data_IF_865545897741
#
_entry.id   IF_865545897741
#
_cell.length_a   1.000
_cell.length_b   1.000
_cell.length_c   1.000
_cell.angle_alpha   90.00
_cell.angle_beta   90.00
_cell.angle_gamma   90.00
#
_symmetry.space_group_name_H-M   'P 1'
#
loop_
_entity.id
_entity.type
_entity.pdbx_description
1 polymer ?
#
# COMPACT_ATOMS: atom_id res chain seq x y z
N UNK A 1 -11.16 -10.28 7.35
CA UNK A 1 -10.82 -9.21 6.92
C UNK A 1 -9.45 -9.12 5.86
N UNK A 2 -9.54 -8.66 4.40
CA UNK A 2 -8.68 -8.14 3.74
C UNK A 2 -7.46 -6.78 3.79
N UNK A 3 -6.16 -7.23 2.78
CA UNK A 3 -5.47 -6.08 3.16
C UNK A 3 -5.90 -5.60 1.63
N UNK A 4 -6.22 -3.84 1.31
CA UNK A 4 -6.44 -3.71 0.83
C UNK A 4 -5.53 -2.71 -0.09
N UNK A 5 -5.59 -2.26 -1.57
CA UNK A 5 -4.81 -1.67 -2.02
C UNK A 5 -5.38 -0.42 -2.66
N UNK A 6 -5.76 0.78 -2.26
CA UNK A 6 -6.45 1.72 -3.37
C UNK A 6 -5.75 2.67 -4.03
N UNK A 7 -5.65 2.53 -5.25
CA UNK A 7 -4.89 3.71 -6.26
C UNK A 7 -5.57 3.95 -7.55
N UNK A 8 -4.90 5.41 -7.41
CA UNK A 8 -5.01 6.35 -8.86
C UNK A 8 -3.67 7.28 -9.20
N UNK A 9 -3.03 6.17 -9.94
CA UNK A 9 -1.82 7.08 -10.69
C UNK A 9 -2.07 8.35 -11.57
N UNK A 10 -3.35 8.55 -11.75
CA UNK A 10 -3.45 9.43 -13.09
C UNK A 10 -3.61 10.88 -12.28
N UNK A 11 -4.72 10.60 -10.89
CA UNK A 11 -5.32 11.70 -10.13
C UNK A 11 -5.06 11.44 -8.87
N UNK A 12 -4.97 12.64 -8.11
CA UNK A 12 -5.29 12.42 -6.63
C UNK A 12 -6.69 12.43 -6.10
N UNK A 13 -7.20 11.23 -6.42
CA UNK A 13 -8.78 11.24 -5.85
C UNK A 13 -9.06 10.19 -4.80
N UNK A 14 -7.73 9.93 -4.46
CA UNK A 14 -8.18 8.79 -3.21
C UNK A 14 -8.42 9.43 -1.83
N UNK A 15 -9.30 9.22 -1.31
CA UNK A 15 -9.01 9.88 0.61
C UNK A 15 -9.08 9.00 1.19
N UNK A 16 -7.94 9.45 2.32
CA UNK A 16 -6.72 7.98 3.24
C UNK A 16 -8.02 8.38 4.00
N UNK A 17 -8.45 7.57 5.02
CA UNK A 17 -8.63 7.01 6.08
C UNK A 17 -8.00 7.36 7.32
N UNK A 18 -8.57 8.58 7.98
CA UNK A 18 -7.90 9.39 9.04
C UNK A 18 -6.96 10.30 8.76
N UNK A 19 -6.75 10.78 7.53
CA UNK A 19 -6.13 11.97 7.09
C UNK A 19 -6.49 12.36 5.90
N UNK A 20 -7.95 13.30 5.95
CA UNK A 20 -8.70 13.54 5.63
C UNK A 20 -8.15 15.41 5.09
N UNK A 21 -7.18 15.88 6.19
CA UNK A 21 -7.09 16.99 6.24
C UNK A 21 -5.67 17.19 5.25
N UNK A 22 -5.35 15.99 4.97
CA UNK A 22 -4.38 16.61 3.59
C UNK A 22 -4.73 16.33 2.30
N UNK A 23 -6.13 16.29 1.93
CA UNK A 23 -6.83 16.13 0.71
C UNK A 23 -6.52 15.07 0.06
N UNK A 24 -6.93 14.46 -1.04
CA UNK A 24 -6.98 13.21 -2.08
C UNK A 24 -5.75 13.20 -2.23
N UNK A 25 -5.12 12.01 -2.53
CA UNK A 25 -3.92 11.24 -2.60
C UNK A 25 -4.34 10.16 -3.92
N UNK A 26 -2.62 9.56 -4.35
CA UNK A 26 -2.85 8.34 -5.02
C UNK A 26 -3.73 7.18 -5.07
N UNK A 27 -3.38 6.99 -3.41
CA UNK A 27 -3.69 5.76 -2.62
C UNK A 27 -3.42 5.66 -1.52
N UNK A 28 -3.60 4.55 -1.12
CA UNK A 28 -3.28 4.12 0.03
C UNK A 28 -3.43 2.18 0.09
N UNK A 29 -2.48 1.91 1.46
CA UNK A 29 -2.68 0.84 1.39
C UNK A 29 -3.14 0.34 2.77
N UNK A 30 -4.20 -0.27 3.15
CA UNK A 30 -4.97 -0.24 4.46
C UNK A 30 -5.54 -1.88 4.76
N UNK A 31 -6.50 -1.57 5.79
CA UNK A 31 -7.88 -3.13 5.60
C UNK A 31 -7.03 -3.47 7.27
N UNK A 32 -6.67 -5.34 6.99
CA UNK A 32 -6.66 -5.59 8.09
C UNK A 32 -4.63 -5.86 8.05
N UNK A 33 -4.41 -4.36 8.15
CA UNK A 33 -3.01 -4.16 8.77
C UNK A 33 -2.95 -2.74 9.76
N UNK A 34 -1.95 -2.79 10.82
CA UNK A 34 -1.64 -1.95 11.77
C UNK A 34 -1.53 -0.28 10.70
N UNK A 35 -2.15 0.37 11.33
CA UNK A 35 -2.02 1.78 10.29
C UNK A 35 -2.27 1.92 9.04
N UNK A 36 -2.43 3.09 8.88
CA UNK A 36 -2.78 2.94 6.92
C UNK A 36 -1.52 3.96 6.57
N UNK A 37 -1.03 3.17 5.22
CA UNK A 37 -0.01 3.80 4.26
C UNK A 37 -0.26 3.95 3.14
N UNK A 38 -0.39 5.41 3.22
CA UNK A 38 -0.53 6.20 1.78
C UNK A 38 0.60 6.26 0.63
N UNK A 39 0.13 6.04 -0.03
CA UNK A 39 1.71 6.54 -1.95
C UNK A 39 1.38 7.89 -1.09
N UNK A 40 3.10 8.17 -1.45
CA UNK A 40 3.37 9.19 -0.82
C UNK A 40 4.80 9.60 -2.40
N UNK A 41 4.70 8.66 -3.04
CA UNK A 41 5.25 8.84 -4.51
C UNK A 41 5.00 7.46 -5.39
N UNK A 42 5.87 7.64 -6.38
CA UNK A 42 5.41 6.51 -7.28
C UNK A 42 6.43 6.89 -8.47
N UNK A 43 6.84 5.55 -9.29
CA UNK A 43 7.21 5.91 -10.19
C UNK A 43 7.25 4.28 -11.34
N UNK A 44 6.36 4.98 -12.44
CA UNK A 44 5.81 3.97 -13.68
C UNK A 44 6.58 3.03 -14.45
N UNK A 45 7.12 2.15 -14.35
CA UNK A 45 8.32 1.05 -15.55
C UNK A 45 7.23 0.50 -15.96
N UNK A 46 8.30 0.05 -17.16
CA UNK A 46 7.36 -0.93 -18.48
C UNK A 46 6.66 -1.71 -18.08
N UNK A 47 6.78 -2.48 -16.99
CA UNK A 47 5.94 -3.71 -16.61
C UNK A 47 5.46 -4.08 -14.91
N UNK A 48 5.80 -2.54 -14.44
CA UNK A 48 5.63 -2.69 -12.93
C UNK A 48 5.79 -0.80 -12.64
N UNK A 49 5.01 -0.75 -11.37
CA UNK A 49 5.19 0.07 -10.29
C UNK A 49 6.06 0.39 -9.15
N UNK A 50 6.35 0.89 -8.97
CA UNK A 50 7.39 1.18 -7.72
C UNK A 50 6.69 2.50 -7.35
N UNK A 51 5.89 1.71 -5.96
CA UNK A 51 5.59 2.86 -4.73
C UNK A 51 6.23 3.19 -3.56
N UNK A 52 6.56 4.49 -3.39
CA UNK A 52 6.43 4.67 -1.79
C UNK A 52 5.48 4.79 -0.62
N UNK A 53 5.19 4.21 0.01
CA UNK A 53 4.25 3.94 0.96
C UNK A 53 5.22 4.69 2.65
N UNK A 54 3.99 5.02 3.09
CA UNK A 54 4.11 5.96 4.32
C UNK A 54 3.79 5.68 5.77
N UNK A 55 3.51 5.54 6.40
CA UNK A 55 2.79 4.99 7.74
C UNK A 55 1.86 6.43 7.81
N UNK A 56 0.82 7.06 8.84
CA UNK A 56 0.08 7.35 9.23
C UNK A 56 1.02 8.63 10.03
N UNK A 57 1.94 8.17 10.75
CA UNK A 57 2.90 8.97 11.64
C UNK A 57 4.08 9.87 10.33
N UNK A 58 4.29 9.29 9.58
CA UNK A 58 5.21 9.83 8.27
C UNK A 58 6.84 9.60 9.32
N UNK A 59 6.54 8.54 10.37
CA UNK A 59 7.91 7.94 10.67
C UNK A 59 8.60 6.75 9.88
N UNK A 60 7.84 6.24 9.20
CA UNK A 60 8.22 4.71 8.76
C UNK A 60 7.89 5.04 7.03
N UNK A 61 8.49 4.22 6.35
CA UNK A 61 9.11 4.33 5.14
C UNK A 61 8.68 2.95 4.66
N UNK A 62 7.94 2.44 3.34
CA UNK A 62 7.68 0.73 3.01
C UNK A 62 7.97 1.58 1.29
N UNK A 63 8.54 0.23 1.04
CA UNK A 63 9.01 0.53 -0.56
C UNK A 63 8.63 -0.98 -0.99
N UNK A 64 7.43 -0.74 -2.26
CA UNK A 64 6.91 -2.08 -3.09
C UNK A 64 6.74 -1.50 -4.42
N UNK A 65 6.93 -3.30 -5.14
CA UNK A 65 6.59 -2.58 -6.65
C UNK A 65 5.64 -3.51 -6.63
N UNK A 66 4.63 -3.11 -7.40
CA UNK A 66 2.93 -3.48 -7.99
C UNK A 66 3.17 -3.84 -9.46
N UNK A 67 2.78 -5.27 -9.99
CA UNK A 67 3.15 -6.17 -10.93
C UNK A 67 1.43 -6.36 -11.64
N UNK A 68 1.30 -6.24 -12.63
CA UNK A 68 0.07 -7.16 -13.18
C UNK A 68 0.27 -8.38 -13.44
N UNK A 69 -0.19 -9.52 -13.19
CA UNK A 69 0.02 -10.54 -13.27
C UNK A 69 -1.33 -11.67 -14.44
N UNK A 70 -2.35 -10.56 -14.38
CA UNK A 70 -3.50 -11.28 -15.34
C UNK A 70 -4.16 -9.54 -15.53
N UNK A 71 -5.15 -9.59 -16.29
CA UNK A 71 -6.31 -8.99 -16.13
C UNK A 71 -6.79 -8.35 -14.77
N UNK A 72 -7.19 -9.18 -14.32
CA UNK A 72 -7.82 -9.04 -12.87
C UNK A 72 -6.75 -9.31 -11.53
N UNK A 73 -5.43 -9.51 -11.74
CA UNK A 73 -4.69 -9.85 -10.49
C UNK A 73 -3.36 -9.29 -10.56
N UNK A 74 -3.30 -8.47 -9.47
CA UNK A 74 -1.74 -7.96 -9.16
C UNK A 74 -1.13 -8.45 -7.87
N UNK A 75 0.07 -8.64 -8.34
CA UNK A 75 1.14 -8.68 -7.53
C UNK A 75 1.76 -7.69 -6.77
N UNK A 76 1.78 -7.60 -5.02
CA UNK A 76 2.32 -6.34 -4.49
C UNK A 76 3.61 -6.93 -3.82
N UNK A 77 4.94 -7.01 -4.12
CA UNK A 77 5.74 -7.21 -3.45
C UNK A 77 6.86 -5.63 -2.50
N UNK A 78 6.69 -5.80 -0.79
CA UNK A 78 7.44 -5.51 -0.30
C UNK A 78 8.70 -5.30 -0.87
N UNK A 79 9.77 -4.26 -1.00
CA UNK A 79 11.25 -3.78 -1.11
C UNK A 79 11.79 -3.68 0.02
N UNK A 80 12.82 -4.44 0.74
CA UNK A 80 13.90 -4.04 1.29
C UNK A 80 13.30 -4.88 2.64
N UNK A 81 13.66 -3.65 3.63
CA UNK A 81 12.77 -4.64 5.12
C UNK A 81 11.45 -4.48 4.88
N UNK A 82 10.44 -5.07 5.79
CA UNK A 82 9.07 -5.06 5.64
C UNK A 82 8.96 -4.63 7.19
N UNK A 83 8.63 -3.28 6.85
CA UNK A 83 7.82 -2.34 7.86
C UNK A 83 6.57 -2.63 8.44
N UNK A 84 5.68 -2.59 7.45
CA UNK A 84 4.06 -2.57 7.42
C UNK A 84 3.76 -4.12 8.73
N UNK A 85 3.29 -4.30 9.40
CA UNK A 85 2.56 -4.91 10.56
C UNK A 85 0.77 -5.09 10.48
N UNK A 86 0.51 -6.41 11.47
CA UNK A 86 -0.88 -6.00 11.02
C UNK A 86 -1.18 -6.76 13.07
N UNK A 87 -1.84 -6.83 13.12
CA UNK A 87 -2.05 -7.42 15.11
C UNK A 87 -2.66 -8.56 14.92
N UNK A 88 -2.47 -9.81 15.77
CA UNK A 88 -2.35 -10.54 15.81
C UNK A 88 -1.98 -10.83 17.05
N UNK A 89 -3.78 -11.06 17.50
CA UNK A 89 -3.92 -11.10 19.19
C UNK A 89 -3.31 -10.10 19.61
N UNK A 90 -2.23 -10.10 20.60
CA UNK A 90 -1.91 -8.61 20.81
C UNK A 90 -0.75 -8.36 20.89
N UNK A 91 -0.55 -8.86 19.49
CA UNK A 91 1.37 -8.25 18.98
C UNK A 91 0.84 -8.03 17.88
N UNK A 92 2.10 -7.00 17.50
CA UNK A 92 2.56 -6.46 16.22
C UNK A 92 3.62 -7.38 15.27
N UNK A 93 2.86 -8.12 13.97
CA UNK A 93 3.88 -8.68 13.62
C UNK A 93 3.63 -8.78 11.98
N UNK A 94 4.98 -8.60 11.68
CA UNK A 94 5.81 -8.36 10.28
C UNK A 94 4.69 -8.86 8.87
N UNK A 95 4.30 -8.26 8.11
CA UNK A 95 3.03 -9.09 7.04
C UNK A 95 3.98 -9.71 6.26
N UNK A 96 3.41 -10.38 5.31
CA UNK A 96 4.30 -11.35 4.12
C UNK A 96 5.04 -10.38 3.40
N UNK A 97 5.88 -10.52 2.54
CA UNK A 97 6.55 -9.46 1.79
C UNK A 97 5.77 -9.42 0.12
N UNK A 98 5.15 -10.44 -0.28
CA UNK A 98 4.26 -10.93 -1.04
C UNK A 98 2.65 -10.63 -0.77
N UNK A 99 2.03 -10.05 -1.70
CA UNK A 99 0.45 -9.61 -1.35
C UNK A 99 0.18 -10.18 -3.19
N UNK A 100 -0.90 -11.24 -3.45
CA UNK A 100 -1.77 -11.60 -4.31
C UNK A 100 -3.16 -10.67 -3.96
N UNK A 101 -3.87 -9.67 -5.28
CA UNK A 101 -4.29 -9.17 -5.17
C UNK A 101 -5.78 -8.92 -5.89
N UNK A 102 -6.36 -8.76 -5.81
CA UNK A 102 -7.33 -9.18 -7.27
C UNK A 102 -7.97 -7.52 -7.84
N UNK A 103 -8.22 -7.08 -8.77
CA UNK A 103 -8.93 -6.11 -8.87
C UNK A 103 -10.45 -5.74 -8.36
N UNK A 104 -10.31 -4.60 -8.07
CA UNK A 104 -11.96 -4.73 -7.60
C UNK A 104 -12.88 -4.06 -8.36
#
# INVERSE_FOLDING_TARGET
MKIELKIDLYEESIEVPDMEMFGPMNGYLGGNIYSVWPVTSFKIKKDKVILRLSNDLGSETQEAELIQTSDSTYTLNLIGTTVVKKVEGRKLVKITPTLNMIKQ
#
